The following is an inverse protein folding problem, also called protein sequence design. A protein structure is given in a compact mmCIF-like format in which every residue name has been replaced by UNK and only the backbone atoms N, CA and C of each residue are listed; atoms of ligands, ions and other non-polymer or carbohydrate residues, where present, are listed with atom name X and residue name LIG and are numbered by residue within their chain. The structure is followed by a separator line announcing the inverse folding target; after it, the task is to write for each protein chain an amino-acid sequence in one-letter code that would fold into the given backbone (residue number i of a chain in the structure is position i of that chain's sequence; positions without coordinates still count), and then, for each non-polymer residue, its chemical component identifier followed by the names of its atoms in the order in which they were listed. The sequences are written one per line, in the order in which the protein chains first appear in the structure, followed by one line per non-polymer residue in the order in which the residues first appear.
data_IF_291545074513
#
_entry.id   IF_291545074513
#
_cell.length_a   1.000
_cell.length_b   1.000
_cell.length_c   1.000
_cell.angle_alpha   90.00
_cell.angle_beta   90.00
_cell.angle_gamma   90.00
#
_symmetry.space_group_name_H-M   'P 1'
#
loop_
_entity.id
_entity.type
_entity.pdbx_description
1 polymer ?
#
# COMPACT_ATOMS: atom_id res chain seq x y z
N UNK A 1 -6.10 1.82 -31.79
CA UNK A 1 -4.97 2.01 -31.17
C UNK A 1 -4.07 1.56 -30.15
N UNK A 2 -4.56 0.51 -28.81
CA UNK A 2 -4.56 -0.01 -28.01
C UNK A 2 -3.82 -0.78 -27.33
N UNK A 3 -2.49 -1.01 -27.51
CA UNK A 3 -1.66 -1.86 -27.39
C UNK A 3 -0.25 -0.75 -26.37
N UNK A 4 -0.25 0.57 -26.60
CA UNK A 4 0.83 1.49 -25.87
C UNK A 4 0.95 1.79 -24.33
N UNK A 5 -0.26 2.22 -23.78
CA UNK A 5 -0.46 2.53 -22.75
C UNK A 5 -0.52 1.62 -21.49
N UNK A 6 -1.04 0.71 -21.47
CA UNK A 6 -0.84 -0.92 -21.10
C UNK A 6 0.09 -1.55 -21.00
N UNK A 7 1.65 -1.19 -21.62
CA UNK A 7 2.76 -1.26 -21.98
C UNK A 7 3.61 -0.17 -21.44
N UNK A 8 3.08 1.03 -21.55
CA UNK A 8 3.93 1.62 -20.89
C UNK A 8 3.79 1.71 -19.35
N UNK A 9 2.61 1.49 -18.41
CA UNK A 9 2.44 1.57 -17.15
C UNK A 9 2.85 0.58 -16.63
N UNK A 10 2.71 -1.07 -16.95
CA UNK A 10 3.50 -1.92 -16.57
C UNK A 10 5.18 -2.43 -17.26
N UNK A 11 5.00 -1.03 -18.69
CA UNK A 11 6.41 -0.79 -18.61
C UNK A 11 7.82 0.41 -17.57
N UNK A 12 6.72 0.88 -16.91
CA UNK A 12 7.31 2.01 -15.67
C UNK A 12 7.48 0.77 -14.64
N UNK A 13 6.70 0.40 -14.27
CA UNK A 13 6.72 -1.06 -13.09
C UNK A 13 7.81 -1.62 -13.47
N UNK A 14 7.96 -2.37 -14.68
CA UNK A 14 8.73 -3.16 -14.88
C UNK A 14 10.23 -2.58 -15.31
N UNK A 15 10.59 -1.33 -15.34
CA UNK A 15 11.41 -0.53 -15.29
C UNK A 15 11.61 -0.42 -13.69
N UNK A 16 11.01 0.40 -12.92
CA UNK A 16 11.52 0.66 -11.87
C UNK A 16 11.98 -0.73 -10.92
N UNK A 17 11.03 -1.98 -11.34
CA UNK A 17 11.80 -3.60 -10.83
C UNK A 17 13.70 -3.25 -11.56
N UNK A 18 13.51 -3.21 -12.86
CA UNK A 18 14.53 -3.10 -13.74
C UNK A 18 15.54 -2.04 -12.90
N UNK A 19 15.49 -1.21 -12.43
CA UNK A 19 16.32 -0.12 -11.90
C UNK A 19 16.54 -0.08 -10.46
N UNK A 20 15.70 -0.86 -9.72
CA UNK A 20 15.95 -1.47 -8.24
C UNK A 20 17.26 -2.64 -8.71
N UNK A 21 17.12 -3.63 -9.23
CA UNK A 21 17.47 -5.19 -9.87
C UNK A 21 19.31 -4.60 -10.06
N UNK A 22 18.89 -3.24 -11.18
CA UNK A 22 20.26 -2.99 -11.58
C UNK A 22 20.85 -1.90 -10.41
N UNK A 23 20.52 -1.45 -9.53
CA UNK A 23 21.20 -0.77 -8.73
C UNK A 23 21.79 -1.91 -7.60
N UNK A 24 21.13 -2.74 -7.23
CA UNK A 24 21.57 -3.89 -6.11
C UNK A 24 22.77 -4.45 -7.38
N UNK A 25 22.50 -4.84 -8.33
CA UNK A 25 23.70 -5.62 -8.94
C UNK A 25 25.00 -4.53 -9.38
N UNK A 26 24.73 -3.31 -9.56
CA UNK A 26 25.95 -2.53 -9.67
C UNK A 26 26.34 -2.53 -8.38
N UNK A 27 25.63 -2.47 -6.96
CA UNK A 27 26.13 -2.12 -5.36
C UNK A 27 26.95 -3.10 -5.11
N UNK A 28 26.68 -4.48 -5.40
CA UNK A 28 27.44 -5.50 -5.41
C UNK A 28 28.74 -5.76 -6.29
N UNK A 29 28.57 -5.97 -7.36
CA UNK A 29 30.09 -5.48 -8.34
C UNK A 29 30.92 -4.14 -7.54
N UNK A 30 30.31 -2.97 -7.06
CA UNK A 30 31.54 -2.32 -6.76
C UNK A 30 31.72 -2.74 -5.67
N UNK A 31 30.86 -2.69 -4.80
CA UNK A 31 31.28 -3.19 -3.30
C UNK A 31 32.22 -4.86 -3.82
N UNK A 32 31.96 -5.43 -4.56
CA UNK A 32 33.22 -6.78 -4.43
C UNK A 32 34.58 -6.04 -5.36
N UNK A 33 34.62 -5.01 -6.33
CA UNK A 33 35.85 -4.41 -6.46
C UNK A 33 36.66 -3.86 -5.37
N UNK A 34 36.03 -2.88 -4.70
CA UNK A 34 36.76 -2.75 -2.94
C UNK A 34 37.11 -3.34 -2.26
N UNK A 35 35.99 -4.69 -1.93
CA UNK A 35 36.27 -5.89 -1.48
C UNK A 35 35.95 -7.06 -2.11
N UNK A 36 37.14 -7.99 -2.24
CA UNK A 36 37.50 -8.93 -3.16
C UNK A 36 36.74 -9.96 -2.25
N UNK A 37 36.69 -9.98 -0.72
CA UNK A 37 35.59 -10.96 -0.06
C UNK A 37 34.70 -11.53 -0.15
N UNK A 38 33.63 -10.00 -0.83
CA UNK A 38 32.57 -10.16 -0.94
C UNK A 38 31.85 -10.61 -2.11
N UNK A 39 32.99 -11.49 -3.07
CA UNK A 39 32.64 -12.26 -4.40
C UNK A 39 33.00 -14.13 -3.37
N UNK A 40 33.54 -14.04 -2.37
CA UNK A 40 33.48 -15.58 -1.42
C UNK A 40 31.88 -16.05 -1.40
N UNK A 41 31.89 -17.43 -1.24
CA UNK A 41 30.90 -18.11 -1.52
C UNK A 41 30.85 -17.66 0.69
N UNK A 42 31.25 -17.81 1.65
CA UNK A 42 31.03 -17.31 2.62
C UNK A 42 30.70 -16.30 3.01
N UNK A 43 30.94 -15.23 2.80
CA UNK A 43 30.11 -14.07 2.46
C UNK A 43 29.09 -13.87 2.11
N UNK A 44 28.87 -14.06 1.04
CA UNK A 44 27.55 -14.54 0.42
C UNK A 44 26.14 -14.96 0.85
N UNK A 45 26.94 -16.18 1.84
CA UNK A 45 26.21 -16.58 2.95
C UNK A 45 25.61 -16.43 3.57
N UNK A 46 26.39 -15.39 4.36
CA UNK A 46 26.17 -14.66 5.68
C UNK A 46 25.70 -13.85 5.32
N UNK A 47 25.55 -12.71 3.97
CA UNK A 47 24.62 -11.75 3.28
C UNK A 47 23.17 -12.35 3.13
N UNK A 48 23.26 -13.75 2.63
CA UNK A 48 21.64 -14.13 2.57
C UNK A 48 21.26 -14.63 4.22
N UNK A 49 22.22 -14.61 5.02
CA UNK A 49 21.48 -15.34 6.11
C UNK A 49 20.70 -13.99 7.12
N UNK A 50 21.50 -13.07 6.50
CA UNK A 50 21.17 -11.75 7.55
C UNK A 50 19.87 -11.15 6.51
N UNK A 51 19.68 -11.21 5.03
CA UNK A 51 18.55 -10.91 4.17
C UNK A 51 17.48 -12.09 4.38
N UNK A 52 17.77 -12.55 4.69
CA UNK A 52 16.74 -14.16 5.11
C UNK A 52 15.72 -13.58 6.02
N UNK A 53 16.04 -12.80 7.69
CA UNK A 53 15.77 -12.16 8.55
C UNK A 53 14.59 -11.51 8.13
N UNK A 54 15.39 -10.46 7.39
CA UNK A 54 14.67 -9.38 6.94
C UNK A 54 13.54 -9.54 5.81
N UNK A 55 13.36 -11.07 4.97
CA UNK A 55 12.46 -11.35 4.20
C UNK A 55 11.90 -11.98 5.05
N UNK A 56 11.83 -12.71 5.88
CA UNK A 56 10.70 -13.14 6.51
C UNK A 56 9.83 -11.92 7.40
N UNK A 57 10.08 -11.20 7.43
CA UNK A 57 9.37 -9.94 8.27
C UNK A 57 9.14 -9.22 7.16
N UNK A 58 9.33 -8.61 5.84
CA UNK A 58 8.99 -8.38 4.85
C UNK A 58 7.96 -9.31 4.36
N UNK A 59 7.63 -10.68 4.43
CA UNK A 59 6.66 -11.79 4.02
C UNK A 59 5.38 -11.32 5.40
N UNK A 60 5.63 -10.97 6.58
CA UNK A 60 4.71 -10.65 6.94
C UNK A 60 4.05 -9.25 6.66
N UNK A 61 5.01 -8.18 6.36
CA UNK A 61 4.37 -6.82 5.97
C UNK A 61 3.72 -6.99 4.35
N UNK A 62 3.60 -8.02 3.60
CA UNK A 62 2.86 -8.19 2.55
C UNK A 62 1.30 -8.34 3.07
N UNK A 63 0.93 -8.87 3.97
CA UNK A 63 -0.01 -9.41 4.47
C UNK A 63 -1.41 -8.02 5.15
N UNK A 64 -0.22 -7.00 5.44
CA UNK A 64 -0.63 -5.91 5.89
C UNK A 64 -0.84 -4.65 4.73
N UNK A 65 0.12 -4.98 4.20
CA UNK A 65 0.24 -3.99 2.68
C UNK A 65 -1.07 -4.62 1.70
N UNK A 66 -0.81 -5.83 1.58
CA UNK A 66 -2.61 -6.44 0.80
C UNK A 66 -3.51 -5.93 1.70
N UNK A 67 -3.87 -5.36 2.70
CA UNK A 67 -5.17 -4.86 3.47
C UNK A 67 -5.25 -3.45 3.50
N UNK A 68 -4.12 -3.05 3.03
CA UNK A 68 -3.87 -1.28 2.83
C UNK A 68 -3.43 -0.16 3.59
N UNK A 69 -2.64 -1.43 4.53
CA UNK A 69 -1.86 -0.51 5.71
C UNK A 69 -0.45 -0.77 5.93
N UNK A 70 0.45 -0.30 6.80
CA UNK A 70 2.05 -0.03 6.55
C UNK A 70 1.65 -0.38 8.22
N UNK A 71 2.61 -1.80 8.61
CA UNK A 71 3.00 -1.41 10.25
C UNK A 71 4.27 -1.05 10.30
N UNK A 72 4.54 -0.40 11.22
CA UNK A 72 6.03 0.38 11.17
C UNK A 72 6.51 -0.77 13.13
N UNK A 73 5.44 -1.50 13.87
CA UNK A 73 5.70 -1.88 15.14
C UNK A 73 6.39 -3.32 15.30
N UNK A 74 7.03 -3.81 13.69
CA UNK A 74 8.08 -4.70 13.57
C UNK A 74 8.91 -4.82 14.13
N UNK A 75 10.19 -3.41 14.56
CA UNK A 75 11.20 -3.51 15.36
C UNK A 75 11.00 -3.68 16.88
N UNK A 76 10.14 -3.02 17.26
CA UNK A 76 9.53 -3.15 18.77
C UNK A 76 9.66 -4.33 19.34
N UNK A 77 8.41 -4.97 17.99
CA UNK A 77 8.57 -6.36 17.92
C UNK A 77 9.55 -7.35 18.38
N UNK A 78 10.24 -7.59 16.87
CA UNK A 78 11.56 -8.34 17.55
C UNK A 78 12.07 -8.14 18.78
N UNK A 79 12.44 -6.78 18.84
CA UNK A 79 13.47 -6.56 20.00
C UNK A 79 12.24 -7.44 20.98
N UNK A 80 11.49 -6.92 21.86
CA UNK A 80 10.53 -7.54 22.71
C UNK A 80 10.38 -9.02 22.83
N UNK A 81 10.28 -9.28 21.41
CA UNK A 81 10.27 -10.62 21.51
C UNK A 81 11.14 -11.85 21.77
N UNK A 82 12.37 -11.24 20.81
CA UNK A 82 13.55 -11.55 21.30
C UNK A 82 13.75 -11.80 22.61
N UNK A 83 14.09 -10.73 23.66
CA UNK A 83 14.11 -10.47 25.18
C UNK A 83 13.28 -11.46 26.11
N UNK A 84 12.29 -11.62 25.68
CA UNK A 84 11.32 -12.11 26.43
C UNK A 84 11.49 -13.98 25.84
N UNK A 85 11.78 -14.19 24.68
CA UNK A 85 12.21 -15.46 24.33
C UNK A 85 13.32 -15.81 25.03
N UNK A 86 14.48 -14.60 24.86
CA UNK A 86 15.99 -15.30 25.83
C UNK A 86 15.46 -15.51 27.13
N UNK A 87 14.95 -14.69 28.17
CA UNK A 87 14.66 -14.53 29.33
C UNK A 87 13.62 -15.48 29.96
N UNK A 88 13.42 -16.26 28.81
CA UNK A 88 12.20 -17.27 29.44
C UNK A 88 12.93 -18.64 28.97
N UNK A 89 13.60 -18.69 27.74
CA UNK A 89 14.33 -19.64 27.92
C UNK A 89 15.20 -20.30 28.24
N UNK A 90 16.43 -19.43 28.50
CA UNK A 90 17.80 -19.58 29.77
C UNK A 90 18.64 -20.45 29.02
N UNK A 91 18.45 -21.08 27.63
CA UNK A 91 18.79 -22.07 27.14
C UNK A 91 18.45 -23.65 27.53
N UNK A 92 17.59 -23.51 28.25
CA UNK A 92 16.71 -24.83 28.06
C UNK A 92 15.76 -25.31 27.14
N UNK A 93 15.54 -26.67 26.71
CA UNK A 93 14.97 -27.03 25.71
C UNK A 93 13.22 -27.44 25.98
N UNK A 94 13.05 -27.37 27.56
CA UNK A 94 11.89 -27.43 27.82
C UNK A 94 10.48 -26.73 28.04
N UNK A 95 11.33 -25.01 28.29
CA UNK A 95 10.91 -23.67 28.13
C UNK A 95 10.56 -23.47 26.90
N UNK A 96 10.80 -23.69 25.44
CA UNK A 96 10.60 -23.65 24.53
C UNK A 96 9.95 -23.10 24.29
N UNK A 97 8.69 -24.19 24.32
CA UNK A 97 6.92 -24.05 23.79
C UNK A 97 6.19 -23.25 24.51
N UNK A 98 6.51 -22.79 26.23
CA UNK A 98 6.31 -21.68 26.82
C UNK A 98 6.83 -20.33 26.31
N UNK A 99 8.00 -20.40 26.07
CA UNK A 99 8.38 -18.85 25.19
C UNK A 99 7.84 -18.47 24.22
N UNK A 100 7.61 -19.48 22.97
CA UNK A 100 6.77 -19.77 21.48
C UNK A 100 5.97 -19.39 22.18
N UNK A 101 4.62 -19.61 22.96
CA UNK A 101 3.08 -19.20 23.02
C UNK A 101 3.26 -18.13 23.45
N UNK A 102 4.18 -17.17 24.25
CA UNK A 102 3.90 -16.50 24.64
C UNK A 102 4.42 -15.18 24.16
N UNK A 103 5.22 -14.99 23.11
CA UNK A 103 6.02 -14.28 22.32
C UNK A 103 4.80 -14.57 20.77
N UNK A 104 4.41 -15.52 20.51
CA UNK A 104 3.09 -15.34 19.60
C UNK A 104 1.95 -14.84 20.08
N UNK A 105 1.36 -14.84 21.25
CA UNK A 105 0.63 -14.10 22.62
C UNK A 105 0.55 -12.42 22.34
N UNK A 106 1.71 -12.36 22.07
CA UNK A 106 2.04 -10.64 22.30
C UNK A 106 2.36 -10.60 20.46
N UNK A 107 2.73 -11.27 20.03
CA UNK A 107 2.48 -10.32 18.51
C UNK A 107 0.99 -10.52 18.11
N UNK A 108 0.06 -11.74 18.57
CA UNK A 108 -1.41 -11.56 18.34
C UNK A 108 -2.03 -10.26 18.95
N UNK A 109 -1.56 -9.65 20.27
CA UNK A 109 -2.16 -9.18 20.91
C UNK A 109 -2.01 -7.94 20.04
N UNK A 110 -0.45 -7.17 19.85
CA UNK A 110 -0.20 -6.49 19.20
C UNK A 110 -0.95 -5.97 18.48
N UNK A 111 -0.45 -7.15 17.38
CA UNK A 111 -1.38 -6.95 15.92
C UNK A 111 -2.93 -6.17 16.03
N UNK A 112 -3.48 -6.99 16.72
CA UNK A 112 -5.01 -6.72 17.51
C UNK A 112 -5.22 -5.51 17.96
N UNK A 113 -4.58 -4.74 18.53
CA UNK A 113 -4.23 -3.05 18.83
C UNK A 113 -4.03 -2.40 17.93
N UNK A 114 -3.05 -2.25 17.29
CA UNK A 114 -3.23 -2.01 15.84
C UNK A 114 -4.27 -1.84 15.09
N UNK A 115 -4.81 -3.35 14.83
CA UNK A 115 -5.96 -3.31 13.75
C UNK A 115 -7.37 -2.25 14.12
N UNK A 116 -6.75 -2.32 15.75
CA UNK A 116 -8.68 -1.87 16.56
C UNK A 116 -8.44 -0.55 16.31
N UNK A 117 -6.99 -0.02 16.71
CA UNK A 117 -6.89 1.93 16.60
C UNK A 117 -7.10 1.96 15.05
N UNK A 118 -6.88 0.99 14.13
CA UNK A 118 -7.40 2.09 13.04
C UNK A 118 -8.35 1.88 12.63
N UNK A 119 -9.02 0.76 12.93
CA UNK A 119 -10.43 0.34 12.87
C UNK A 119 -11.63 1.17 13.39
N UNK A 120 -11.25 0.90 14.48
CA UNK A 120 -12.11 1.39 15.61
C UNK A 120 -12.20 3.05 16.07
N UNK A 121 -10.58 3.86 16.06
CA UNK A 121 -10.69 5.27 16.62
C UNK A 121 -10.12 5.83 15.15
N UNK A 122 -10.15 5.10 14.02
CA UNK A 122 -9.35 5.86 12.75
C UNK A 122 -8.38 6.59 12.27
N UNK A 123 -7.53 6.01 13.21
CA UNK A 123 -6.24 6.60 13.37
C UNK A 123 -5.27 6.24 12.34
N UNK A 124 -4.61 6.42 11.30
CA UNK A 124 -3.78 6.28 10.07
C UNK A 124 -2.82 5.37 10.47
N UNK A 125 -2.88 3.84 9.94
CA UNK A 125 -2.01 3.08 10.13
C UNK A 125 -0.29 3.26 10.67
N UNK A 126 0.02 4.03 9.68
CA UNK A 126 1.30 4.44 9.73
C UNK A 126 1.86 5.39 11.38
N UNK A 127 0.72 6.05 11.69
CA UNK A 127 1.01 6.92 13.04
C UNK A 127 0.42 5.47 14.52
N UNK A 128 0.18 4.84 13.83
CA UNK A 128 -1.03 3.76 15.26
C UNK A 128 0.79 3.07 15.71
N UNK A 129 0.95 2.11 14.63
CA UNK A 129 2.20 1.03 14.30
C UNK A 129 3.38 1.85 14.80
N UNK A 130 3.79 3.22 14.74
CA UNK A 130 5.01 4.02 14.98
C UNK A 130 4.48 4.23 16.32
N UNK A 131 3.43 4.43 16.85
CA UNK A 131 3.29 4.52 18.30
C UNK A 131 3.63 3.71 18.99
N UNK A 132 2.33 2.48 18.99
CA UNK A 132 2.80 1.11 19.45
C UNK A 132 4.45 0.83 19.57
N UNK A 133 5.23 1.01 18.18
CA UNK A 133 6.89 0.49 18.29
C UNK A 133 7.39 1.31 19.43
N UNK A 134 7.22 2.90 19.63
CA UNK A 134 7.66 2.92 20.96
C UNK A 134 7.27 2.14 21.84
N UNK A 135 5.93 2.27 22.35
CA UNK A 135 5.56 1.41 23.28
C UNK A 135 6.06 -0.06 23.56
N UNK A 136 6.35 -0.78 22.77
CA UNK A 136 6.97 -1.78 22.53
C UNK A 136 8.46 -1.59 22.97
N UNK A 137 9.24 -0.83 22.81
CA UNK A 137 10.64 -0.42 22.95
C UNK A 137 10.79 0.16 24.84
N UNK A 138 9.55 0.84 25.06
CA UNK A 138 9.29 0.99 26.57
C UNK A 138 9.02 -0.29 27.26
N UNK A 139 8.46 -1.37 26.75
CA UNK A 139 7.76 -2.23 27.80
C UNK A 139 9.30 -2.91 27.38
N UNK A 140 9.97 -3.00 26.58
CA UNK A 140 11.35 -4.10 26.62
C UNK A 140 12.36 -3.54 27.79
N UNK A 141 12.28 -2.11 27.86
CA UNK A 141 13.16 -1.37 28.33
C UNK A 141 12.35 -1.88 30.01
N UNK A 142 11.67 -1.66 30.23
CA UNK A 142 10.75 -1.89 32.00
C UNK A 142 11.13 -3.52 32.03
N UNK A 143 11.43 -4.33 31.01
CA UNK A 143 10.60 -5.58 31.35
C UNK A 143 12.82 -6.24 31.83
N UNK A 144 13.54 -5.24 31.39
CA UNK A 144 15.17 -5.56 30.73
C UNK A 144 15.96 -4.85 32.13
N UNK A 145 15.24 -3.68 32.91
CA UNK A 145 15.63 -2.36 33.74
C UNK A 145 17.33 -1.98 32.71
N UNK A 146 16.87 -1.69 31.47
CA UNK A 146 18.27 -1.63 30.53
C UNK A 146 19.12 -2.70 30.16
N UNK A 147 19.39 -4.08 30.36
CA UNK A 147 19.81 -4.65 30.89
C UNK A 147 19.12 -5.85 30.21
N UNK A 148 19.62 -6.69 28.55
CA UNK A 148 19.04 -7.93 28.32
C UNK A 148 19.63 -9.11 29.35
N UNK A 149 19.02 -10.40 29.35
CA UNK A 149 19.62 -11.70 30.40
C UNK A 149 18.31 -12.61 29.71
N UNK A 150 19.33 -14.17 29.58
CA UNK A 150 19.13 -14.89 29.07
C UNK A 150 19.69 -15.39 27.89
N UNK A 151 19.47 -16.29 27.81
CA UNK A 151 19.81 -17.53 26.08
C UNK A 151 19.00 -18.22 25.86
N UNK A 152 19.09 -17.56 24.25
CA UNK A 152 17.96 -19.21 23.42
C UNK A 152 18.37 -20.66 23.71
N UNK A 153 17.24 -21.37 23.57
CA UNK A 153 17.89 -22.41 23.61
C UNK A 153 18.35 -23.18 22.92
N UNK A 154 19.31 -24.32 22.49
CA UNK A 154 20.23 -24.60 21.39
C UNK A 154 19.43 -24.77 20.37
N UNK A 155 18.19 -25.73 20.29
CA UNK A 155 17.35 -26.00 19.65
C UNK A 155 16.64 -24.80 18.52
N UNK A 156 16.59 -23.59 18.97
CA UNK A 156 16.20 -22.09 18.22
C UNK A 156 17.49 -21.73 17.69
N UNK A 157 18.65 -21.91 18.19
CA UNK A 157 19.85 -21.24 17.88
C UNK A 157 20.22 -21.39 16.52
N UNK A 158 20.64 -23.32 16.37
CA UNK A 158 20.41 -23.94 15.24
C UNK A 158 19.74 -23.78 14.11
N UNK A 159 18.30 -22.81 14.63
CA UNK A 159 17.25 -22.54 13.60
C UNK A 159 18.47 -21.18 12.98
N UNK A 160 18.65 -20.41 13.82
CA UNK A 160 18.98 -19.02 13.33
C UNK A 160 20.11 -18.77 13.16
N UNK A 161 21.17 -19.87 13.26
CA UNK A 161 23.04 -19.26 13.14
C UNK A 161 23.12 -21.13 12.55
N UNK A 162 22.94 -22.18 12.14
CA UNK A 162 23.14 -23.03 12.05
C UNK A 162 23.12 -23.03 10.56
N UNK A 163 23.34 -24.20 9.72
CA UNK A 163 24.12 -24.23 8.72
C UNK A 163 23.45 -26.10 8.00
N UNK A 164 22.49 -25.89 6.82
CA UNK A 164 22.31 -27.09 6.37
C UNK A 164 22.48 -27.24 4.91
N UNK A 165 23.58 -28.49 4.87
CA UNK A 165 24.18 -28.36 3.25
C UNK A 165 25.24 -27.43 3.30
N UNK A 166 25.95 -26.90 4.09
CA UNK A 166 26.56 -25.79 4.29
C UNK A 166 25.63 -24.10 3.70
N UNK A 167 24.69 -24.72 3.67
CA UNK A 167 23.43 -23.04 3.73
C UNK A 167 22.81 -22.63 5.16
N UNK A 168 23.11 -20.94 5.39
CA UNK A 168 22.34 -21.15 6.69
C UNK A 168 20.85 -21.20 6.47
N UNK A 169 20.44 -21.88 7.77
CA UNK A 169 19.42 -22.41 7.92
C UNK A 169 18.03 -21.18 7.49
N UNK A 170 18.48 -19.82 7.87
CA UNK A 170 17.11 -18.80 7.14
C UNK A 170 17.13 -18.70 5.88
N UNK A 171 18.28 -18.90 5.49
CA UNK A 171 18.43 -18.50 4.06
C UNK A 171 17.39 -19.86 3.32
N UNK A 172 17.27 -20.90 3.68
CA UNK A 172 16.38 -21.98 3.03
C UNK A 172 14.84 -21.87 3.67
N UNK A 173 14.65 -21.62 4.89
CA UNK A 173 13.44 -21.32 5.69
C UNK A 173 12.38 -20.14 4.89
N UNK A 174 13.23 -18.47 4.13
CA UNK A 174 12.70 -18.16 4.08
C UNK A 174 12.14 -18.04 2.69
N UNK A 175 12.21 -18.93 1.61
CA UNK A 175 11.53 -18.88 0.48
C UNK A 175 10.68 -19.75 0.87
N UNK A 176 10.78 -21.04 2.05
CA UNK A 176 9.64 -21.89 2.00
C UNK A 176 8.61 -21.01 2.67
N UNK A 177 8.85 -20.55 3.01
CA UNK A 177 7.78 -19.41 3.66
C UNK A 177 6.95 -18.64 2.63
N UNK A 178 8.03 -18.00 2.01
CA UNK A 178 7.32 -17.19 0.81
C UNK A 178 6.56 -18.06 -0.54
N UNK A 179 6.89 -19.63 -0.69
CA UNK A 179 6.19 -20.26 -1.26
C UNK A 179 4.79 -20.83 -0.45
N UNK A 180 5.03 -21.09 0.77
CA UNK A 180 3.39 -21.27 1.96
C UNK A 180 2.46 -19.51 1.82
N UNK A 181 3.17 -18.34 1.69
CA UNK A 181 2.13 -17.14 1.39
C UNK A 181 1.54 -17.26 0.14
N UNK A 182 2.89 -17.69 -0.72
CA UNK A 182 2.30 -17.38 -2.24
C UNK A 182 1.22 -18.68 -2.89
N UNK A 183 1.02 -19.28 -1.91
CA UNK A 183 -0.23 -20.36 -1.93
C UNK A 183 -1.29 -19.60 -1.30
N UNK A 184 -1.07 -19.10 0.02
CA UNK A 184 -2.23 -18.61 0.62
C UNK A 184 -2.81 -17.78 0.18
N UNK A 185 -2.24 -16.72 -0.06
CA UNK A 185 -2.60 -15.36 -1.51
C UNK A 185 -3.30 -15.90 -2.52
N UNK A 186 -2.56 -16.78 -3.42
CA UNK A 186 -3.43 -16.80 -4.74
C UNK A 186 -4.16 -18.18 -4.66
N UNK A 187 -3.80 -19.27 -3.52
CA UNK A 187 -4.97 -20.57 -3.90
C UNK A 187 -6.08 -20.84 -3.03
N UNK A 188 -5.90 -19.90 -2.06
CA UNK A 188 -6.71 -20.17 -1.05
C UNK A 188 -8.23 -19.35 -0.66
N UNK A 189 -9.44 -19.56 -0.44
CA UNK A 189 -10.29 -18.75 -0.29
C UNK A 189 -9.61 -16.81 0.66
N UNK A 190 -9.16 -17.51 1.95
CA UNK A 190 -8.20 -16.46 2.56
C UNK A 190 -7.69 -15.13 1.94
N UNK A 191 -7.07 -15.98 1.36
CA UNK A 191 -6.35 -14.75 -0.14
C UNK A 191 -7.16 -14.16 -0.77
N UNK A 192 -7.85 -14.81 -1.37
CA UNK A 192 -9.29 -13.69 -2.38
C UNK A 192 -10.02 -12.63 -1.35
N UNK A 193 -10.09 -13.51 0.25
CA UNK A 193 -10.70 -12.39 1.02
C UNK A 193 -9.31 -11.12 1.47
N UNK A 194 -8.37 -10.92 1.77
CA UNK A 194 -7.65 -10.18 1.77
C UNK A 194 -7.49 -9.31 0.78
N UNK A 195 -7.03 -9.93 -0.37
CA UNK A 195 -7.70 -9.45 -1.59
C UNK A 195 -8.46 -8.36 -1.59
N UNK A 196 -9.27 -8.74 -1.38
CA UNK A 196 -10.72 -8.14 -1.78
C UNK A 196 -10.97 -6.85 0.06
N UNK A 197 -10.43 -7.33 0.86
CA UNK A 197 -10.40 -5.81 1.99
C UNK A 197 -9.84 -4.79 1.85
N UNK A 198 -8.20 -5.27 0.92
CA UNK A 198 -7.72 -3.74 0.22
C UNK A 198 -8.42 -3.27 -0.98
N UNK A 199 -9.38 -3.30 -1.42
CA UNK A 199 -10.05 -3.28 -2.61
C UNK A 199 -9.13 -2.06 -3.26
N UNK A 200 -8.02 -1.65 -4.12
CA UNK A 200 -7.93 -1.51 -5.68
C UNK A 200 -7.20 -2.54 -5.67
N UNK A 201 -7.38 -3.50 -6.86
CA UNK A 201 -6.87 -4.48 -7.43
C UNK A 201 -7.15 -4.27 -8.95
N UNK A 202 -6.40 -4.69 -9.53
CA UNK A 202 -6.79 -5.04 -11.39
C UNK A 202 -7.17 -3.46 -12.29
N UNK A 203 -6.08 -2.57 -11.94
CA UNK A 203 -6.53 -1.13 -12.11
C UNK A 203 -6.48 -1.49 -13.96
N UNK A 204 -7.61 -1.02 -14.73
CA UNK A 204 -7.54 -0.93 -16.21
C UNK A 204 -7.84 0.06 -16.60
N UNK A 205 -7.55 0.90 -18.25
CA UNK A 205 -7.60 1.91 -18.63
C UNK A 205 -9.62 2.12 -18.38
N UNK A 206 -9.55 2.91 -18.51
CA UNK A 206 -11.34 3.48 -18.21
C UNK A 206 -11.39 4.18 -19.24
N UNK A 207 -11.33 5.39 -19.19
CA UNK A 207 -11.43 6.90 -20.65
C UNK A 207 -9.85 6.94 -20.81
N UNK A 208 -9.74 7.05 -22.42
CA UNK A 208 -8.53 8.03 -23.12
C UNK A 208 -9.11 9.20 -22.74
N UNK A 209 -8.29 10.26 -22.36
CA UNK A 209 -8.53 12.18 -22.17
C UNK A 209 -7.13 12.36 -22.89
N UNK A 210 -5.99 11.95 -22.98
CA UNK A 210 -4.50 12.84 -23.31
C UNK A 210 -4.39 13.47 -24.44
N UNK A 211 -5.42 13.16 -25.64
CA UNK A 211 -5.51 13.47 -26.87
C UNK A 211 -7.27 14.30 -26.81
N UNK A 212 -7.88 14.74 -25.94
CA UNK A 212 -8.85 15.31 -26.16
C UNK A 212 -8.94 16.44 -25.66
N UNK A 213 -9.87 17.38 -25.74
CA UNK A 213 -9.62 19.02 -24.92
C UNK A 213 -9.40 18.59 -23.94
N UNK A 214 -8.93 19.41 -22.97
CA UNK A 214 -8.92 19.37 -21.69
C UNK A 214 -7.97 18.22 -20.81
N UNK A 215 -8.16 18.61 -19.32
CA UNK A 215 -7.75 17.30 -18.35
C UNK A 215 -8.70 17.08 -17.64
N UNK A 216 -9.00 15.89 -17.19
CA UNK A 216 -9.99 15.37 -16.54
C UNK A 216 -9.87 15.68 -15.07
N UNK A 217 -10.81 16.09 -14.60
CA UNK A 217 -10.76 16.87 -13.03
C UNK A 217 -11.92 16.42 -12.51
N UNK A 218 -12.42 16.58 -11.33
CA UNK A 218 -13.55 16.19 -10.92
C UNK A 218 -14.98 15.61 -11.23
N UNK A 219 -15.07 14.46 -10.74
CA UNK A 219 -16.04 13.25 -11.84
C UNK A 219 -17.37 12.89 -10.94
N UNK A 220 -18.31 12.69 -11.00
CA UNK A 220 -19.43 11.32 -10.44
C UNK A 220 -19.82 10.53 -11.50
N UNK A 221 -20.73 10.13 -10.66
CA UNK A 221 -21.63 8.95 -11.50
C UNK A 221 -23.30 9.00 -11.38
N UNK A 222 -23.74 8.87 -12.45
CA UNK A 222 -25.05 8.84 -12.40
C UNK A 222 -25.87 7.68 -11.54
N UNK A 223 -27.33 7.29 -11.67
CA UNK A 223 -27.83 6.38 -11.27
C UNK A 223 -27.76 5.40 -12.16
N UNK A 224 -27.43 5.27 -13.76
CA UNK A 224 -26.94 4.24 -14.99
C UNK A 224 -25.52 3.68 -14.85
N UNK A 225 -24.81 3.96 -13.44
CA UNK A 225 -23.31 3.67 -13.70
C UNK A 225 -22.26 4.51 -14.44
N UNK A 226 -23.24 5.53 -14.77
CA UNK A 226 -22.22 6.58 -16.06
C UNK A 226 -21.70 7.56 -15.55
N UNK A 227 -20.42 7.69 -16.40
CA UNK A 227 -19.40 8.56 -15.19
C UNK A 227 -19.47 10.10 -16.22
N UNK A 228 -19.50 11.30 -15.05
CA UNK A 228 -19.50 12.73 -15.60
C UNK A 228 -18.42 12.98 -15.25
N UNK A 229 -17.74 13.70 -16.05
CA UNK A 229 -16.41 14.14 -15.75
C UNK A 229 -16.16 15.46 -16.55
N UNK A 230 -15.95 16.61 -15.53
CA UNK A 230 -15.47 17.97 -15.77
C UNK A 230 -13.57 18.24 -16.29
N UNK A 231 -13.92 18.58 -17.54
CA UNK A 231 -12.57 18.75 -18.58
C UNK A 231 -11.81 19.92 -17.87
N UNK A 232 -11.08 20.02 -17.47
CA UNK A 232 -10.13 21.37 -17.12
C UNK A 232 -9.65 21.48 -18.31
N UNK A 233 -9.55 23.41 -18.79
CA UNK A 233 -9.76 23.63 -20.01
C UNK A 233 -10.08 22.78 -21.53
N UNK A 234 -11.18 22.39 -20.68
CA UNK A 234 -11.92 21.70 -22.15
C UNK A 234 -12.98 22.06 -22.56
N UNK A 235 -13.38 23.36 -22.20
CA UNK A 235 -14.86 23.63 -22.53
C UNK A 235 -15.96 22.99 -22.42
N UNK A 236 -15.87 21.70 -21.19
CA UNK A 236 -16.67 20.75 -21.20
C UNK A 236 -16.81 20.25 -19.75
N UNK A 237 -18.34 19.37 -20.07
CA UNK A 237 -18.34 17.92 -19.07
C UNK A 237 -18.38 16.87 -20.70
N UNK A 238 -17.80 15.60 -19.68
CA UNK A 238 -17.92 14.64 -20.67
C UNK A 238 -18.88 13.48 -19.96
N UNK A 239 -19.41 12.65 -20.39
CA UNK A 239 -20.31 11.77 -19.99
C UNK A 239 -19.67 10.42 -20.29
N UNK A 240 -19.36 9.11 -19.48
CA UNK A 240 -18.40 8.32 -20.07
C UNK A 240 -19.58 6.43 -19.99
N UNK A 241 -19.66 6.02 -20.57
CA UNK A 241 -20.09 4.92 -21.04
C UNK A 241 -19.65 4.05 -19.98
N UNK A 242 -20.06 2.82 -19.48
CA UNK A 242 -19.35 2.21 -17.90
C UNK A 242 -18.03 1.59 -18.73
N UNK A 243 -18.41 1.10 -19.95
CA UNK A 243 -16.91 0.66 -21.01
C UNK A 243 -16.32 1.48 -21.21
N UNK A 244 -16.29 3.03 -20.41
CA UNK A 244 -15.35 3.95 -20.70
C UNK A 244 -15.35 4.26 -21.94
N UNK A 245 -16.26 4.22 -23.13
CA UNK A 245 -16.79 5.02 -24.21
C UNK A 245 -17.45 6.58 -24.19
N UNK A 246 -17.58 7.21 -24.72
CA UNK A 246 -17.77 9.03 -24.87
C UNK A 246 -19.25 8.76 -25.43
N UNK A 247 -20.35 8.94 -24.26
CA UNK A 247 -21.53 8.84 -24.45
C UNK A 247 -22.45 10.12 -24.99
N UNK A 248 -21.45 11.02 -23.80
CA UNK A 248 -22.03 12.62 -24.37
C UNK A 248 -21.08 13.14 -24.26
N UNK A 249 -21.03 14.48 -24.71
CA UNK A 249 -20.39 15.81 -24.24
C UNK A 249 -21.51 17.14 -24.31
N UNK A 250 -20.95 17.74 -23.04
CA UNK A 250 -21.80 19.13 -22.89
C UNK A 250 -20.94 20.31 -22.80
N UNK A 251 -20.71 21.18 -23.77
CA UNK A 251 -20.16 22.33 -23.94
C UNK A 251 -20.71 23.26 -22.85
N UNK A 252 -19.77 24.13 -22.00
CA UNK A 252 -19.97 24.73 -21.21
C UNK A 252 -19.12 26.19 -22.09
N UNK A 253 -19.55 27.02 -21.73
CA UNK A 253 -19.10 28.77 -21.78
C UNK A 253 -18.31 29.02 -20.91
N UNK A 254 -17.24 28.06 -19.96
CA UNK A 254 -16.57 28.21 -19.46
C UNK A 254 -15.21 27.05 -19.69
N UNK A 255 -13.85 28.07 -19.76
CA UNK A 255 -12.94 27.09 -19.88
C UNK A 255 -12.84 26.20 -18.86
N UNK A 256 -12.53 26.04 -17.69
CA UNK A 256 -12.25 25.54 -16.67
C UNK A 256 -13.19 25.50 -15.57
N UNK A 257 -14.27 24.30 -15.59
CA UNK A 257 -14.81 23.20 -14.96
C UNK A 257 -14.27 22.79 -14.55
N UNK A 258 -14.06 22.31 -12.89
CA UNK A 258 -13.30 22.12 -12.21
C UNK A 258 -13.97 20.42 -11.32
N UNK A 259 -15.49 20.47 -11.04
CA UNK A 259 -15.94 19.21 -10.74
C UNK A 259 -17.25 19.20 -10.96
N UNK A 260 -18.27 18.14 -10.80
CA UNK A 260 -19.78 17.98 -10.90
C UNK A 260 -20.26 16.79 -9.70
N UNK A 261 -21.31 17.55 -9.29
CA UNK A 261 -22.45 16.47 -8.19
C UNK A 261 -23.52 16.65 -8.70
N UNK A 262 -23.87 15.88 -8.56
CA UNK A 262 -26.26 15.64 -8.55
C UNK A 262 -26.65 16.29 -7.39
N UNK A 263 -27.33 17.17 -7.42
CA UNK A 263 -28.10 17.44 -6.29
C UNK A 263 -29.74 17.94 -6.62
N UNK A 264 -30.58 18.44 -5.85
CA UNK A 264 -31.87 18.95 -5.75
C UNK A 264 -33.02 17.50 -5.37
N UNK A 265 -34.18 17.70 -5.21
CA UNK A 265 -34.79 16.73 -4.83
C UNK A 265 -35.37 15.51 -5.03
N UNK A 266 -34.80 15.54 -6.63
CA UNK A 266 -35.07 14.53 -7.50
C UNK A 266 -33.64 13.77 -7.85
N UNK A 267 -32.16 14.76 -7.53
CA UNK A 267 -30.93 14.42 -7.93
C UNK A 267 -30.90 14.14 -9.76
N UNK A 268 -31.86 15.48 -10.22
CA UNK A 268 -31.64 15.36 -11.39
C UNK A 268 -30.94 16.59 -12.21
N UNK A 269 -30.76 17.62 -10.97
CA UNK A 269 -29.61 18.51 -11.38
C UNK A 269 -28.26 18.71 -11.29
N UNK A 270 -27.40 18.90 -12.10
CA UNK A 270 -26.15 18.25 -12.04
C UNK A 270 -25.56 20.06 -11.90
N UNK A 271 -24.50 19.96 -11.02
CA UNK A 271 -24.24 21.16 -10.35
C UNK A 271 -22.54 21.17 -10.65
N UNK A 272 -22.02 22.25 -11.07
CA UNK A 272 -20.50 22.04 -11.48
C UNK A 272 -20.00 23.18 -11.53
N UNK A 273 -18.84 23.09 -10.56
CA UNK A 273 -17.95 24.29 -9.67
C UNK A 273 -16.76 24.41 -11.18
N UNK A 274 -16.28 26.07 -11.75
CA UNK A 274 -15.76 26.09 -12.19
C UNK A 274 -14.63 27.03 -11.59
N UNK A 275 -13.36 27.77 -12.07
CA UNK A 275 -12.95 28.17 -11.79
C UNK A 275 -11.87 29.45 -12.87
N UNK A 276 -11.46 30.67 -12.50
CA UNK A 276 -10.84 31.50 -13.29
C UNK A 276 -9.26 31.37 -12.92
N UNK A 277 -8.87 30.83 -12.46
CA UNK A 277 -6.93 30.28 -12.29
C UNK A 277 -6.42 30.63 -13.55
N UNK A 278 -5.58 31.69 -13.80
CA UNK A 278 -4.88 32.10 -14.60
C UNK A 278 -5.98 32.74 -15.82
N UNK A 279 -6.98 33.27 -15.96
CA UNK A 279 -7.57 33.99 -17.01
C UNK A 279 -7.80 35.11 -16.13
N UNK A 280 -7.12 36.24 -17.42
CA UNK A 280 -6.99 37.77 -17.07
C UNK A 280 -7.03 38.17 -18.33
N UNK A 281 -7.62 39.48 -18.05
CA UNK A 281 -7.66 40.69 -18.90
C UNK A 281 -9.28 40.32 -19.78
N UNK A 282 -9.02 39.96 -21.48
CA UNK A 282 -9.63 39.98 -22.55
C UNK A 282 -10.47 38.26 -22.25
N UNK A 283 -9.76 37.48 -22.05
CA UNK A 283 -10.26 36.16 -21.74
C UNK A 283 -10.87 35.56 -20.89
N UNK A 284 -10.90 36.48 -19.70
CA UNK A 284 -11.90 36.90 -18.32
C UNK A 284 -13.32 37.38 -18.54
N UNK A 285 -13.03 38.74 -19.30
CA UNK A 285 -14.02 38.94 -20.16
C UNK A 285 -14.92 38.73 -20.78
N UNK A 286 -14.68 37.76 -21.77
CA UNK A 286 -15.10 36.76 -23.02
C UNK A 286 -15.91 35.39 -22.01
N UNK A 287 -15.68 35.29 -20.72
CA UNK A 287 -16.10 34.09 -20.13
C UNK A 287 -16.70 34.66 -18.63
N UNK A 288 -18.00 35.79 -18.94
CA UNK A 288 -18.71 35.97 -17.96
C UNK A 288 -18.90 35.10 -16.56
N UNK A 289 -18.74 33.90 -16.84
CA UNK A 289 -19.47 32.77 -15.62
C UNK A 289 -18.15 32.48 -15.31
N UNK A 290 -17.16 32.73 -15.55
CA UNK A 290 -15.83 31.43 -15.35
C UNK A 290 -15.98 31.96 -13.65
N UNK A 291 -15.99 31.02 -13.10
CA UNK A 291 -15.76 31.18 -11.54
C UNK A 291 -17.01 31.10 -10.91
N UNK A 292 -18.42 30.68 -11.59
CA UNK A 292 -19.27 30.23 -11.20
C UNK A 292 -19.68 29.46 -10.70
N UNK A 293 -20.36 29.38 -10.00
CA UNK A 293 -21.55 27.46 -9.94
C UNK A 293 -22.67 27.63 -11.09
N UNK A 294 -22.36 26.50 -11.97
CA UNK A 294 -23.16 26.43 -12.74
C UNK A 294 -24.49 25.17 -12.59
N UNK A 295 -25.21 25.24 -13.33
CA UNK A 295 -26.64 24.27 -12.97
C UNK A 295 -27.11 23.59 -14.23
N UNK A 296 -27.10 22.15 -14.83
CA UNK A 296 -27.91 21.89 -15.89
C UNK A 296 -28.53 20.82 -15.40
N UNK A 297 -30.05 20.29 -15.51
CA UNK A 297 -31.04 19.54 -15.57
C UNK A 297 -30.55 18.22 -16.64
N UNK A 298 -30.76 17.16 -16.06
CA UNK A 298 -30.29 15.68 -16.41
C UNK A 298 -31.78 14.75 -16.88
N UNK A 299 -31.57 14.03 -17.86
CA UNK A 299 -32.44 12.97 -17.50
C UNK A 299 -32.39 11.94 -16.71
N UNK A 300 -31.29 11.55 -15.93
CA UNK A 300 -30.85 10.75 -15.34
C UNK A 300 -30.47 11.23 -13.92
N UNK A 301 -31.05 10.53 -12.63
CA UNK A 301 -30.72 11.21 -11.87
C UNK A 301 -29.33 11.02 -11.35
N UNK A 302 -28.74 11.20 -10.20
CA UNK A 302 -27.15 11.04 -9.50
C UNK A 302 -27.84 9.59 -8.72
N UNK A 303 -26.47 9.49 -7.64
CA UNK A 303 -26.76 9.15 -6.59
C UNK A 303 -26.98 9.93 -5.05
N UNK A 304 -27.45 9.31 -4.26
CA UNK A 304 -27.30 10.24 -2.66
C UNK A 304 -25.91 9.98 -2.62
N UNK A 305 -24.77 10.75 -2.41
CA UNK A 305 -23.81 11.22 -1.79
C UNK A 305 -23.35 10.18 0.01
N UNK A 306 -22.70 9.34 0.28
CA UNK A 306 -22.83 9.26 1.02
C UNK A 306 -21.97 10.24 2.03
N UNK A 307 -22.45 10.10 3.46
CA UNK A 307 -22.08 10.42 4.57
C UNK A 307 -20.53 10.36 5.62
N UNK A 308 -19.49 11.19 5.39
CA UNK A 308 -18.53 10.58 6.21
C UNK A 308 -18.90 9.59 7.49
N UNK A 309 -18.46 8.89 7.99
CA UNK A 309 -18.77 8.00 9.08
C UNK A 309 -18.07 8.11 10.27
N UNK A 310 -17.61 9.37 10.23
CA UNK A 310 -16.26 9.38 11.81
C UNK A 310 -14.97 9.00 11.47
#
# INVERSE_FOLDING_TARGET
MTGAGSLAAAGRGLRALRAVWIAVALLYVISGLISPSMFQVGQVLNILQVAAFLGVVALGQVIVILTGGIDLSQAGMITLTNIVATSLMLGQAETIAVALSICLALAVLVGLMNGLLVVLIGITPLVASLGMNAVLFGAALVYTGGAPRGEAAEAVEVIGTGRVFGIPAPTLIWPALAAALYVLTRRTVVGRWLYATGAIAGRQLFAHTRDQPGQPDGATVDAEGVLWNAQWDGWRLVRYAPDGTVDRIVDLRVQKPTSCIFGGPELKTLFVTTAIWDLKGEALAAQPLAGSLLSLETDVPGLPETRSAG
#
